data_IF_987854179131
#
_entry.id   IF_987854179131
#
_cell.length_a   1.000
_cell.length_b   1.000
_cell.length_c   1.000
_cell.angle_alpha   90.00
_cell.angle_beta   90.00
_cell.angle_gamma   90.00
#
_symmetry.space_group_name_H-M   'P 1'
#
loop_
_entity.id
_entity.type
_entity.pdbx_description
1 polymer ?
#
# COMPACT_ATOMS: atom_id res chain seq x y z
N UNK A 1 -17.33 24.13 -59.53
CA UNK A 1 -18.12 23.70 -58.18
C UNK A 1 -17.63 22.68 -57.14
N UNK A 2 -16.97 23.32 -56.11
CA UNK A 2 -16.49 22.57 -54.57
C UNK A 2 -18.18 21.95 -54.12
N UNK A 3 -18.24 20.61 -53.59
CA UNK A 3 -18.74 20.51 -51.95
C UNK A 3 -17.78 19.29 -51.34
N UNK A 4 -17.38 19.97 -50.44
CA UNK A 4 -16.75 19.29 -49.52
C UNK A 4 -17.36 18.30 -48.91
N UNK A 5 -17.36 17.28 -48.11
CA UNK A 5 -17.05 16.55 -47.02
C UNK A 5 -15.81 15.45 -46.69
N UNK A 6 -15.68 15.66 -45.38
CA UNK A 6 -14.05 15.42 -44.58
C UNK A 6 -14.16 13.92 -44.55
N UNK A 7 -12.65 13.40 -44.65
CA UNK A 7 -12.13 12.02 -43.94
C UNK A 7 -11.87 12.02 -42.56
N UNK A 8 -12.92 11.12 -41.72
CA UNK A 8 -12.24 10.87 -40.42
C UNK A 8 -11.43 9.74 -40.45
N UNK A 9 -10.04 10.42 -39.69
CA UNK A 9 -8.58 9.74 -39.93
C UNK A 9 -8.56 8.13 -38.89
N UNK A 10 -7.78 7.52 -40.05
CA UNK A 10 -7.13 6.67 -39.48
C UNK A 10 -5.94 7.25 -38.85
N UNK A 11 -6.08 6.92 -37.72
CA UNK A 11 -4.66 7.34 -36.71
C UNK A 11 -3.91 6.20 -37.09
N UNK A 12 -3.00 6.37 -37.90
CA UNK A 12 -1.83 5.87 -38.21
C UNK A 12 -0.51 5.64 -36.87
N UNK A 13 -0.19 4.64 -37.43
CA UNK A 13 1.08 3.95 -36.33
C UNK A 13 1.89 4.92 -36.86
N UNK A 14 2.70 5.66 -35.44
CA UNK A 14 4.04 6.31 -35.88
C UNK A 14 5.18 5.77 -34.76
N UNK A 15 5.67 4.60 -35.05
CA UNK A 15 7.31 4.92 -34.24
C UNK A 15 8.20 6.06 -34.31
N UNK A 16 8.11 6.87 -33.06
CA UNK A 16 8.91 7.65 -32.75
C UNK A 16 9.71 7.22 -31.89
N UNK A 17 11.43 6.91 -32.85
CA UNK A 17 12.64 6.36 -31.54
C UNK A 17 13.09 7.52 -31.31
N UNK A 18 13.60 7.88 -30.21
CA UNK A 18 14.85 8.54 -29.05
C UNK A 18 14.54 9.68 -28.59
N UNK A 19 13.91 10.07 -27.46
CA UNK A 19 14.74 10.65 -26.26
C UNK A 19 14.89 9.53 -25.36
N UNK A 20 16.15 9.67 -24.81
CA UNK A 20 16.63 8.89 -23.59
C UNK A 20 15.22 9.37 -22.68
N UNK A 21 14.29 8.60 -22.32
CA UNK A 21 13.03 8.91 -21.16
C UNK A 21 14.04 7.05 -20.09
N UNK A 22 14.51 8.49 -19.12
CA UNK A 22 15.09 7.63 -17.75
C UNK A 22 13.60 7.04 -17.30
N UNK A 23 13.76 5.51 -16.99
CA UNK A 23 13.04 4.59 -16.93
C UNK A 23 12.19 4.38 -15.18
N UNK A 24 11.35 5.75 -15.61
CA UNK A 24 10.75 5.56 -14.49
C UNK A 24 9.44 4.24 -15.06
N UNK A 25 9.68 3.20 -13.95
CA UNK A 25 8.92 2.20 -14.05
C UNK A 25 7.38 2.71 -13.40
N UNK A 26 6.95 3.46 -14.23
CA UNK A 26 5.49 4.01 -13.07
C UNK A 26 5.15 2.53 -12.56
N UNK A 27 5.26 2.11 -11.68
CA UNK A 27 4.23 1.41 -10.68
C UNK A 27 3.21 2.06 -10.74
N UNK A 28 1.94 1.65 -11.35
CA UNK A 28 0.69 2.27 -11.25
C UNK A 28 -0.19 2.59 -10.12
N UNK A 29 0.63 3.46 -9.15
CA UNK A 29 0.19 4.03 -7.83
C UNK A 29 -1.48 4.61 -8.30
N UNK A 30 -2.04 3.74 -8.83
CA UNK A 30 -3.46 4.14 -9.27
C UNK A 30 -4.71 4.37 -8.19
N UNK A 31 -4.46 5.59 -7.77
CA UNK A 31 -5.13 5.91 -6.84
C UNK A 31 -4.72 7.27 -5.67
N UNK A 32 -3.17 6.71 -5.68
CA UNK A 32 -2.75 7.63 -4.48
C UNK A 32 -1.96 8.99 -5.21
N UNK A 33 -1.58 10.33 -4.33
CA UNK A 33 -1.31 11.67 -4.39
C UNK A 33 0.33 11.26 -4.13
N UNK A 34 0.85 11.97 -5.15
CA UNK A 34 2.63 12.24 -5.31
C UNK A 34 2.82 12.73 -3.36
N UNK A 35 1.54 13.32 -2.65
CA UNK A 35 2.07 13.92 -1.27
C UNK A 35 2.06 12.46 -0.60
N UNK A 36 1.49 11.63 -0.66
CA UNK A 36 1.06 10.60 0.07
C UNK A 36 1.88 9.73 -0.07
N UNK A 37 2.39 9.50 -1.10
CA UNK A 37 3.61 8.83 -1.77
C UNK A 37 5.05 9.35 -0.66
N UNK A 38 5.14 10.46 -1.07
CA UNK A 38 5.94 11.22 -0.57
C UNK A 38 6.02 10.71 0.88
N UNK A 39 4.75 11.07 2.19
CA UNK A 39 4.34 10.76 3.27
C UNK A 39 5.01 9.38 3.46
N UNK A 40 4.29 8.90 3.20
CA UNK A 40 4.56 6.96 3.16
C UNK A 40 6.21 6.76 3.13
N UNK A 41 7.18 7.05 1.93
CA UNK A 41 8.62 7.03 1.70
C UNK A 41 9.06 7.80 2.94
N UNK A 42 8.77 8.73 3.78
CA UNK A 42 9.45 9.38 4.97
C UNK A 42 9.15 9.48 5.95
N UNK A 43 7.89 8.26 6.02
CA UNK A 43 7.74 7.83 7.22
C UNK A 43 8.44 6.37 7.68
N UNK A 44 8.71 5.94 6.56
CA UNK A 44 9.22 4.46 6.69
C UNK A 44 10.57 4.31 7.93
N UNK A 45 10.54 3.69 8.18
CA UNK A 45 11.60 3.31 9.23
C UNK A 45 12.82 2.45 8.73
N UNK A 46 13.91 3.00 8.99
CA UNK A 46 15.42 2.64 8.18
C UNK A 46 15.75 1.03 8.23
N UNK A 47 15.02 0.44 9.40
CA UNK A 47 14.78 -1.41 9.33
C UNK A 47 14.49 -1.92 8.45
N UNK A 48 12.84 -0.96 7.86
CA UNK A 48 12.14 -1.98 6.97
C UNK A 48 12.94 -2.48 5.64
N UNK A 49 11.87 -3.15 5.63
CA UNK A 49 12.46 -3.57 4.12
C UNK A 49 11.25 -3.82 2.64
N UNK A 50 9.52 -4.10 3.66
CA UNK A 50 8.51 -3.98 2.83
C UNK A 50 7.25 -3.52 4.08
N UNK A 51 6.97 -2.87 3.67
CA UNK A 51 5.64 -2.48 4.23
C UNK A 51 3.89 -3.13 3.34
N UNK A 52 3.43 -3.71 3.83
CA UNK A 52 2.03 -3.64 3.28
C UNK A 52 0.65 -3.97 4.14
N UNK A 53 -0.08 -3.23 4.10
CA UNK A 53 -1.53 -2.37 4.49
C UNK A 53 -1.98 -3.49 3.71
N UNK A 54 -3.62 -4.22 4.19
CA UNK A 54 -4.17 -4.46 3.69
C UNK A 54 -5.71 -4.83 4.53
N UNK A 55 -6.75 -5.36 3.84
CA UNK A 55 -8.22 -5.25 4.66
C UNK A 55 -7.74 -6.73 5.28
N UNK A 56 -8.27 -7.24 6.42
CA UNK A 56 -8.28 -8.39 7.35
C UNK A 56 -9.72 -8.47 7.96
N UNK A 57 -10.02 -9.70 7.53
CA UNK A 57 -11.63 -10.17 8.58
C UNK A 57 -11.36 -10.22 9.86
N UNK A 58 -12.42 -9.62 10.30
CA UNK A 58 -12.35 -9.91 12.24
C UNK A 58 -12.36 -11.36 12.15
N UNK A 59 -11.19 -11.43 13.63
CA UNK A 59 -11.19 -13.23 13.73
C UNK A 59 -12.48 -13.46 14.78
N UNK A 60 -13.24 -12.52 14.51
CA UNK A 60 -14.60 -12.86 15.64
C UNK A 60 -15.88 -13.19 14.88
N UNK A 61 -15.76 -13.31 13.51
CA UNK A 61 -16.13 -13.94 12.75
C UNK A 61 -16.99 -15.35 12.39
N UNK A 62 -17.60 -16.31 12.99
CA UNK A 62 -17.64 -17.08 13.31
C UNK A 62 -18.37 -17.82 11.98
N UNK A 63 -18.30 -18.96 11.21
CA UNK A 63 -18.47 -18.86 9.75
C UNK A 63 -19.99 -19.45 10.36
N UNK A 64 -21.17 -18.82 9.60
CA UNK A 64 -22.41 -19.61 10.31
C UNK A 64 -23.26 -18.87 10.48
N UNK A 65 -23.11 -17.35 11.34
CA UNK A 65 -24.12 -16.09 11.39
C UNK A 65 -24.67 -15.66 10.25
N UNK A 66 -26.19 -16.67 9.66
CA UNK A 66 -27.34 -15.96 8.90
C UNK A 66 -27.44 -14.97 9.16
N UNK A 67 -27.67 -13.79 8.69
CA UNK A 67 -28.74 -12.80 8.28
C UNK A 67 -28.98 -11.71 9.65
N UNK A 68 -27.40 -11.09 9.79
CA UNK A 68 -27.23 -9.70 10.65
C UNK A 68 -26.59 -8.97 9.62
N UNK A 69 -26.93 -7.82 9.16
CA UNK A 69 -26.36 -6.70 8.34
C UNK A 69 -24.88 -5.91 9.17
N UNK A 70 -24.67 -7.00 10.03
CA UNK A 70 -23.16 -6.41 10.41
C UNK A 70 -22.44 -6.34 8.58
N UNK A 71 -22.61 -5.65 8.59
CA UNK A 71 -21.29 -5.12 6.94
C UNK A 71 -19.87 -5.25 8.02
N UNK A 72 -19.36 -6.50 7.97
CA UNK A 72 -18.29 -6.77 8.48
C UNK A 72 -17.15 -5.95 8.33
N UNK A 73 -16.89 -4.52 8.41
CA UNK A 73 -15.79 -3.65 8.34
C UNK A 73 -14.66 -4.52 8.33
N UNK A 74 -14.00 -4.25 7.34
CA UNK A 74 -12.62 -4.86 7.21
C UNK A 74 -11.61 -4.33 8.00
N UNK A 75 -10.97 -5.01 8.92
CA UNK A 75 -10.06 -4.42 9.80
C UNK A 75 -8.61 -4.00 9.08
N UNK A 76 -8.10 -2.92 9.55
CA UNK A 76 -7.00 -2.66 9.00
C UNK A 76 -5.69 -3.56 9.54
N UNK A 77 -5.19 -4.77 8.58
CA UNK A 77 -3.96 -5.35 9.10
C UNK A 77 -2.64 -4.65 8.36
N UNK A 78 -1.31 -4.70 8.96
CA UNK A 78 -0.45 -4.25 8.30
C UNK A 78 1.01 -5.60 8.93
N UNK A 79 1.59 -6.03 7.51
CA UNK A 79 2.29 -6.57 7.91
C UNK A 79 3.95 -5.88 7.17
N UNK A 80 4.84 -5.81 8.08
CA UNK A 80 6.17 -5.43 7.69
C UNK A 80 7.01 -6.62 7.58
N UNK A 81 8.05 -6.67 6.53
CA UNK A 81 9.66 -6.94 6.88
C UNK A 81 10.64 -6.39 7.13
N UNK A 82 11.33 -6.78 8.70
CA UNK A 82 12.17 -6.14 9.31
C UNK A 82 13.69 -6.35 9.11
N UNK A 83 14.66 -5.79 8.53
CA UNK A 83 16.32 -5.82 8.46
C UNK A 83 16.67 -6.15 9.94
N UNK A 84 17.20 -7.02 10.62
CA UNK A 84 18.01 -7.09 11.76
C UNK A 84 18.88 -8.00 11.94
N UNK A 85 19.98 -7.73 12.49
CA UNK A 85 20.90 -8.71 12.93
C UNK A 85 21.64 -9.80 11.50
N UNK A 86 21.63 -9.49 10.45
CA UNK A 86 21.38 -9.82 9.16
C UNK A 86 20.39 -10.98 8.37
N UNK A 87 19.32 -10.65 9.82
CA UNK A 87 18.01 -11.80 8.88
C UNK A 87 16.60 -10.71 8.77
N UNK A 88 15.75 -11.34 8.09
CA UNK A 88 14.52 -10.70 7.75
C UNK A 88 13.70 -11.12 9.00
N UNK A 89 13.44 -10.42 9.56
CA UNK A 89 11.68 -10.79 10.48
C UNK A 89 10.47 -10.57 9.63
N UNK A 90 9.68 -11.25 10.18
CA UNK A 90 7.98 -10.63 9.20
C UNK A 90 7.35 -10.43 10.24
N UNK A 91 6.82 -9.29 10.60
CA UNK A 91 6.32 -8.58 11.53
C UNK A 91 4.63 -8.71 10.89
N UNK A 92 3.36 -8.97 11.91
CA UNK A 92 1.76 -8.41 11.14
C UNK A 92 1.21 -8.34 12.55
N UNK A 93 0.14 -7.05 12.50
CA UNK A 93 -0.32 -6.60 13.57
C UNK A 93 -1.87 -6.50 13.37
N UNK A 94 -2.83 -6.47 13.57
CA UNK A 94 -4.20 -5.85 13.10
C UNK A 94 -4.79 -5.11 14.13
N UNK A 95 -5.36 -3.73 13.43
CA UNK A 95 -5.80 -2.77 13.91
C UNK A 95 -6.81 -2.79 14.47
N UNK A 96 -7.42 -3.39 15.70
CA UNK A 96 -8.87 -4.10 15.61
C UNK A 96 -9.62 -2.95 16.48
N UNK A 97 -9.47 -1.80 16.49
CA UNK A 97 -10.30 -0.57 16.96
C UNK A 97 -10.36 0.50 16.40
N UNK A 98 -9.65 0.68 15.02
CA UNK A 98 -9.11 1.93 13.86
C UNK A 98 -10.63 2.12 13.74
N UNK A 99 -11.21 3.38 13.72
CA UNK A 99 -12.50 4.09 12.80
C UNK A 99 -11.63 4.09 11.23
N UNK A 100 -12.70 3.70 10.35
CA UNK A 100 -13.11 4.36 9.15
C UNK A 100 -12.66 3.21 8.52
N UNK A 101 -12.52 3.02 6.92
CA UNK A 101 -12.42 2.39 5.87
C UNK A 101 -10.83 1.65 5.89
N UNK A 102 -10.92 0.62 5.93
CA UNK A 102 -9.12 -0.54 5.27
C UNK A 102 -9.06 0.20 4.12
N UNK A 103 -7.56 -0.02 3.48
CA UNK A 103 -6.87 0.22 2.20
C UNK A 103 -6.08 -0.57 2.19
N UNK A 104 -5.59 -1.11 1.05
CA UNK A 104 -4.64 -1.79 0.35
C UNK A 104 -3.44 -0.68 -0.13
N UNK A 105 -2.09 -0.93 0.57
CA UNK A 105 -0.91 -0.37 -0.03
C UNK A 105 0.76 -1.43 0.23
N UNK A 106 0.79 -0.91 -0.60
CA UNK A 106 2.24 -2.40 -0.32
C UNK A 106 3.29 -1.24 -1.01
N UNK A 107 4.35 -1.15 -0.16
CA UNK A 107 5.53 -0.31 -0.30
C UNK A 107 6.64 -1.34 0.11
N UNK A 108 7.48 -1.20 -0.72
CA UNK A 108 9.32 -2.07 -0.75
C UNK A 108 10.11 -0.89 -1.14
N UNK A 109 10.99 -1.23 -0.27
CA UNK A 109 11.97 -1.03 -0.63
C UNK A 109 13.33 -1.68 -1.66
N UNK A 110 14.07 -0.52 -2.57
CA UNK A 110 14.69 -0.76 -3.52
C UNK A 110 16.00 -0.05 -3.93
N UNK A 111 16.74 -0.34 -4.74
CA UNK A 111 17.87 0.44 -4.65
C UNK A 111 18.36 1.79 -4.54
N UNK A 112 16.90 2.26 -5.71
CA UNK A 112 16.70 4.14 -5.99
C UNK A 112 15.69 4.90 -4.59
N UNK A 113 15.26 3.49 -3.36
CA UNK A 113 14.49 4.27 -2.42
C UNK A 113 13.23 3.12 -2.41
N UNK A 114 11.57 4.16 -2.07
CA UNK A 114 11.00 3.15 -2.17
C UNK A 114 9.74 3.58 -2.79
N UNK A 115 9.05 1.65 -3.12
CA UNK A 115 8.58 1.73 -4.36
C UNK A 115 6.96 1.86 -3.64
N UNK A 116 6.41 2.38 -3.74
CA UNK A 116 4.94 2.64 -3.33
C UNK A 116 3.47 2.00 -3.84
N UNK A 117 3.12 0.95 -4.00
CA UNK A 117 1.77 0.35 -4.93
C UNK A 117 0.57 0.69 -4.23
N UNK A 118 -0.13 0.38 -4.64
CA UNK A 118 -2.27 -0.50 -4.06
C UNK A 118 -2.38 -0.90 -5.01
N UNK A 119 -2.58 -2.20 -4.82
CA UNK A 119 -3.08 -2.77 -5.27
C UNK A 119 -4.36 -3.92 -4.65
N UNK A 120 -5.58 -2.70 -4.79
CA UNK A 120 -7.08 -3.29 -3.95
C UNK A 120 -8.00 -2.43 -3.76
N UNK A 121 -8.14 -2.21 -2.86
CA UNK A 121 -8.68 -1.22 -2.03
C UNK A 121 -8.13 0.14 -2.22
N UNK A 122 -8.76 0.68 -2.95
CA UNK A 122 -8.07 1.82 -3.24
C UNK A 122 -7.80 2.90 -1.64
N UNK A 123 -6.02 3.75 -1.30
CA UNK A 123 -6.76 4.76 0.06
C UNK A 123 -7.71 5.42 -0.87
N UNK A 124 -8.45 6.29 0.72
CA UNK A 124 -9.46 6.73 0.38
C UNK A 124 -8.47 8.43 0.07
N UNK A 125 -8.75 8.61 -1.13
CA UNK A 125 -8.34 9.75 -1.55
C UNK A 125 -9.30 11.12 -1.31
N UNK A 126 -10.02 10.97 -0.97
CA UNK A 126 -11.31 11.57 -0.13
C UNK A 126 -10.83 12.72 1.57
N UNK A 127 -9.95 11.73 2.06
CA UNK A 127 -9.45 11.54 3.72
C UNK A 127 -7.75 11.45 3.60
N UNK A 128 -7.03 11.86 3.25
CA UNK A 128 -6.01 11.70 3.16
C UNK A 128 -5.22 12.20 4.96
N UNK A 129 -6.12 12.63 5.82
CA UNK A 129 -5.59 12.66 7.05
C UNK A 129 -5.90 11.20 7.90
N UNK A 130 -6.95 10.90 7.36
CA UNK A 130 -7.21 9.17 7.73
C UNK A 130 -6.32 8.16 7.14
N UNK A 131 -6.18 8.30 5.97
CA UNK A 131 -4.90 7.90 5.33
C UNK A 131 -3.38 7.43 6.04
N UNK A 132 -2.78 8.93 6.67
CA UNK A 132 -2.09 9.08 6.58
C UNK A 132 -2.23 8.83 8.35
N UNK A 133 -3.20 9.16 8.80
CA UNK A 133 -2.95 8.57 10.93
C UNK A 133 -3.24 6.87 10.42
N UNK A 134 -3.95 6.45 9.89
CA UNK A 134 -3.63 4.76 9.55
C UNK A 134 -2.35 3.94 9.38
N UNK A 135 -1.48 4.88 8.53
CA UNK A 135 -0.30 4.45 8.09
C UNK A 135 0.67 4.57 9.58
N UNK A 136 0.52 6.12 10.31
CA UNK A 136 1.44 5.89 10.96
C UNK A 136 0.68 4.67 12.02
N UNK A 137 -0.16 4.56 12.27
CA UNK A 137 -0.42 4.00 13.18
C UNK A 137 0.07 2.26 12.73
N UNK A 138 -0.50 1.71 11.65
CA UNK A 138 0.57 0.67 11.63
C UNK A 138 1.99 0.55 11.63
N UNK A 139 2.81 1.81 11.10
CA UNK A 139 4.34 1.58 11.51
C UNK A 139 4.34 1.73 12.86
N UNK A 140 3.78 2.08 13.53
CA UNK A 140 3.84 2.16 15.54
C UNK A 140 3.91 1.18 15.95
N UNK A 141 2.09 0.24 15.33
CA UNK A 141 2.45 -1.11 15.93
C UNK A 141 3.38 -1.84 15.71
N UNK A 142 3.42 -1.66 14.67
CA UNK A 142 4.68 -2.66 13.70
C UNK A 142 5.86 -2.73 14.94
N UNK A 143 6.67 -1.78 14.96
CA UNK A 143 7.26 -1.26 15.83
C UNK A 143 7.45 -1.55 17.03
N UNK A 144 6.81 -1.02 17.59
CA UNK A 144 6.44 -1.51 18.93
C UNK A 144 6.38 -2.92 19.69
N UNK A 145 5.34 -3.63 18.39
CA UNK A 145 5.77 -5.20 18.72
C UNK A 145 7.27 -5.80 18.26
N UNK A 146 7.76 -5.57 17.55
CA UNK A 146 8.70 -5.70 17.49
C UNK A 146 10.13 -5.16 18.20
N UNK A 147 9.79 -4.33 18.69
CA UNK A 147 10.76 -3.83 20.06
C UNK A 147 9.96 -4.68 21.28
N UNK A 148 8.75 -4.91 21.69
CA UNK A 148 8.17 -6.17 22.40
C UNK A 148 8.53 -6.85 22.48
N UNK A 149 9.30 -7.94 21.08
CA UNK A 149 9.30 -9.01 20.82
C UNK A 149 10.75 -9.41 20.48
N UNK A 150 11.93 -8.26 20.16
CA UNK A 150 13.24 -8.64 19.34
C UNK A 150 13.91 -10.28 19.78
N UNK A 151 13.53 -10.97 20.68
CA UNK A 151 14.14 -12.12 21.31
C UNK A 151 13.08 -13.48 20.94
N UNK A 152 12.06 -13.43 20.32
CA UNK A 152 10.95 -14.82 20.07
C UNK A 152 12.18 -15.71 19.50
N UNK A 153 13.10 -16.16 19.72
CA UNK A 153 13.90 -17.41 19.36
C UNK A 153 14.36 -17.89 21.14
N UNK A 154 13.72 -18.65 21.34
CA UNK A 154 14.37 -19.55 22.54
C UNK A 154 15.06 -20.56 22.40
N UNK A 155 16.34 -19.93 21.54
CA UNK A 155 17.88 -20.71 21.82
C UNK A 155 18.85 -19.61 21.84
N UNK A 156 19.19 -19.29 23.17
CA UNK A 156 20.71 -19.28 23.53
C UNK A 156 21.43 -20.65 24.30
#
# INVERSE_FOLDING_TARGET
MLRHTFPRSQRAFACLMLAAIAGGLTACSDGMSDTDIAFVTAGMPAQFQSIRMYGAVPENLAPGAGNTKTTGRLRQACQAIIRAEGRDVRETVILEDEPGESFDLDATRTADGWTVTSDGLRPPSVDPVGFRTRFTTCVNAIRDKYAAEPEKAPFK
#
